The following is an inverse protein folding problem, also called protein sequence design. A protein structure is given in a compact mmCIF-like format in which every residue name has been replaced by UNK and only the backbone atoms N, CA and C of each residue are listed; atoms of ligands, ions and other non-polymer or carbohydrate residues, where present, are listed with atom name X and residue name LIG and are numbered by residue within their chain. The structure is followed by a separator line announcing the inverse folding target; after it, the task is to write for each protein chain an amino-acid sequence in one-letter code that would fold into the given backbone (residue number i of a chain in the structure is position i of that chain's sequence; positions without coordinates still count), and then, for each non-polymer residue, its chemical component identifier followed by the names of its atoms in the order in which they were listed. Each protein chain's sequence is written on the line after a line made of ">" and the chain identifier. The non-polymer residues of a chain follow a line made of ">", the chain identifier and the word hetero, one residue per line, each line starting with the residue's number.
data_IF_333916856475
#
_entry.id   IF_333916856475
#
_cell.length_a   1.000
_cell.length_b   1.000
_cell.length_c   1.000
_cell.angle_alpha   90.00
_cell.angle_beta   90.00
_cell.angle_gamma   90.00
#
_symmetry.space_group_name_H-M   'P 1'
#
loop_
_entity.id
_entity.type
_entity.pdbx_description
1 polymer ?
#
# COMPACT_ATOMS: atom_id res chain seq x y z
N UNK A 1 -46.26 -64.94 -23.92
CA UNK A 1 -46.58 -63.04 -23.78
C UNK A 1 -48.13 -62.93 -22.90
N UNK A 2 -47.34 -62.23 -21.54
CA UNK A 2 -48.50 -62.08 -20.87
C UNK A 2 -48.19 -61.12 -20.19
N UNK A 3 -49.25 -60.18 -20.61
CA UNK A 3 -49.57 -58.37 -20.42
C UNK A 3 -49.83 -58.25 -18.91
N UNK A 4 -49.47 -57.65 -17.82
CA UNK A 4 -50.13 -57.18 -16.82
C UNK A 4 -50.41 -56.27 -16.57
N UNK A 5 -51.48 -55.74 -15.41
CA UNK A 5 -52.50 -54.76 -15.01
C UNK A 5 -51.69 -53.75 -14.66
N UNK A 6 -51.98 -52.35 -15.06
CA UNK A 6 -51.66 -51.00 -14.18
C UNK A 6 -52.68 -51.10 -12.75
N UNK A 7 -51.75 -50.86 -12.04
CA UNK A 7 -52.21 -50.69 -10.36
C UNK A 7 -52.59 -48.94 -10.35
N UNK A 8 -53.65 -48.67 -10.49
CA UNK A 8 -53.83 -47.07 -10.04
C UNK A 8 -54.33 -47.22 -8.24
N UNK A 9 -52.94 -46.34 -7.75
CA UNK A 9 -52.59 -45.80 -6.39
C UNK A 9 -53.29 -44.65 -6.03
N UNK A 10 -54.38 -44.43 -5.31
CA UNK A 10 -55.41 -43.52 -4.93
C UNK A 10 -54.46 -43.02 -3.55
N UNK A 11 -54.41 -41.77 -3.76
CA UNK A 11 -53.28 -41.27 -2.85
C UNK A 11 -54.50 -40.34 -1.72
N UNK A 12 -54.67 -40.67 -0.47
CA UNK A 12 -56.08 -40.16 0.34
C UNK A 12 -54.56 -38.95 0.68
N UNK A 13 -55.06 -37.90 0.26
CA UNK A 13 -54.82 -36.23 0.90
C UNK A 13 -54.86 -36.56 2.25
N UNK A 14 -54.43 -36.34 3.35
CA UNK A 14 -54.70 -35.87 4.93
C UNK A 14 -54.05 -34.63 4.87
N UNK A 15 -55.33 -33.41 4.93
CA UNK A 15 -54.57 -32.51 5.16
C UNK A 15 -54.06 -31.68 6.75
N UNK A 16 -53.13 -31.99 6.79
CA UNK A 16 -52.92 -31.43 8.39
C UNK A 16 -52.65 -30.08 8.59
N UNK A 17 -53.59 -29.54 8.93
CA UNK A 17 -53.16 -27.99 9.22
C UNK A 17 -51.67 -27.62 9.76
N UNK A 18 -50.89 -27.12 8.68
CA UNK A 18 -49.79 -25.95 9.27
C UNK A 18 -49.94 -25.12 10.24
N UNK A 19 -49.59 -24.98 11.48
CA UNK A 19 -49.37 -23.88 12.15
C UNK A 19 -48.36 -22.86 11.38
N UNK A 20 -48.40 -21.79 10.83
CA UNK A 20 -47.41 -21.24 10.15
C UNK A 20 -47.06 -20.32 11.34
N UNK A 21 -45.63 -21.64 11.93
CA UNK A 21 -44.48 -20.87 12.62
C UNK A 21 -43.90 -19.77 12.13
N UNK A 22 -44.54 -18.73 12.70
CA UNK A 22 -43.82 -17.22 12.47
C UNK A 22 -42.18 -17.20 12.28
N UNK A 23 -41.01 -17.27 11.34
CA UNK A 23 -40.02 -17.83 11.53
C UNK A 23 -39.32 -16.14 12.65
N UNK A 24 -38.75 -16.82 13.87
CA UNK A 24 -37.85 -15.36 14.63
C UNK A 24 -37.54 -14.00 13.75
N UNK A 25 -38.22 -13.42 13.50
CA UNK A 25 -37.95 -11.68 12.82
C UNK A 25 -36.59 -11.89 13.59
N UNK A 26 -35.58 -12.03 12.37
CA UNK A 26 -33.95 -11.74 12.83
C UNK A 26 -33.99 -10.53 12.70
N UNK A 27 -33.93 -9.80 14.79
CA UNK A 27 -33.65 -8.45 14.56
C UNK A 27 -32.35 -7.97 13.78
N UNK A 28 -32.53 -6.93 12.82
CA UNK A 28 -31.52 -6.61 11.90
C UNK A 28 -29.87 -6.44 12.84
N UNK A 29 -29.39 -7.17 12.27
CA UNK A 29 -28.03 -6.96 13.18
C UNK A 29 -27.73 -5.45 13.02
N UNK A 30 -27.14 -4.69 14.39
CA UNK A 30 -26.31 -4.09 14.16
C UNK A 30 -25.36 -3.73 13.55
N UNK A 31 -25.11 -2.12 12.77
CA UNK A 31 -24.30 -2.11 11.87
C UNK A 31 -22.81 -2.93 12.37
N UNK A 32 -22.25 -3.11 12.52
CA UNK A 32 -20.18 -3.56 12.77
C UNK A 32 -19.64 -3.30 12.02
N UNK A 33 -18.74 -2.01 12.76
CA UNK A 33 -17.51 -1.81 12.01
C UNK A 33 -17.12 -2.97 11.67
N UNK A 34 -16.36 -2.99 10.45
CA UNK A 34 -15.61 -3.87 10.00
C UNK A 34 -14.19 -3.00 9.76
N UNK A 35 -12.81 -3.64 9.34
CA UNK A 35 -11.96 -3.03 8.53
C UNK A 35 -11.73 -2.83 7.47
N UNK A 36 -12.33 -3.49 6.49
CA UNK A 36 -12.52 -3.51 5.07
C UNK A 36 -13.05 -1.77 5.05
N UNK A 37 -14.14 -1.58 5.64
CA UNK A 37 -15.00 -0.23 5.71
C UNK A 37 -13.91 0.73 6.57
N UNK A 38 -13.50 0.82 7.42
CA UNK A 38 -13.00 1.63 7.81
C UNK A 38 -11.45 1.68 7.13
N UNK A 39 -10.40 0.66 6.59
CA UNK A 39 -9.73 1.00 5.94
C UNK A 39 -10.39 2.36 4.72
N UNK A 40 -11.18 1.53 3.75
CA UNK A 40 -12.09 2.38 2.86
C UNK A 40 -12.27 3.88 3.41
N UNK A 41 -12.78 4.25 4.53
CA UNK A 41 -13.51 5.64 5.25
C UNK A 41 -11.46 6.40 5.34
N UNK A 42 -11.12 5.75 5.59
CA UNK A 42 -9.74 6.58 6.13
C UNK A 42 -9.09 7.12 4.78
N UNK A 43 -9.19 5.99 3.67
CA UNK A 43 -8.52 6.51 2.58
C UNK A 43 -9.98 7.61 1.72
N UNK A 44 -11.08 7.35 1.86
CA UNK A 44 -11.50 8.59 1.45
C UNK A 44 -11.57 9.39 2.03
N UNK A 45 -11.07 9.53 3.15
CA UNK A 45 -10.74 11.12 4.02
C UNK A 45 -9.48 11.70 3.87
N UNK A 46 -8.54 11.00 3.49
CA UNK A 46 -7.48 10.77 3.14
C UNK A 46 -7.34 12.13 2.08
N UNK A 47 -7.71 11.49 1.18
CA UNK A 47 -8.14 11.85 -0.35
C UNK A 47 -8.80 13.34 -0.83
N UNK A 48 -10.12 13.34 0.48
CA UNK A 48 -10.96 14.29 0.46
C UNK A 48 -10.31 15.53 0.63
N UNK A 49 -9.26 15.11 2.11
CA UNK A 49 -8.38 16.25 2.46
C UNK A 49 -7.10 16.55 1.51
N UNK A 50 -6.81 15.79 0.86
CA UNK A 50 -5.71 16.34 -0.61
C UNK A 50 -6.21 17.50 -1.25
N UNK A 51 -7.20 16.86 -2.19
CA UNK A 51 -8.29 17.68 -2.83
C UNK A 51 -8.28 19.02 -1.91
N UNK A 52 -8.93 18.82 -1.03
CA UNK A 52 -9.59 20.32 0.03
C UNK A 52 -8.28 20.89 0.00
N UNK A 53 -7.29 21.12 -0.19
CA UNK A 53 -5.46 21.46 0.26
C UNK A 53 -4.97 21.96 -1.06
N UNK A 54 -5.63 21.07 -1.91
CA UNK A 54 -5.32 21.92 -3.56
C UNK A 54 -5.39 23.54 -3.14
N UNK A 55 -6.59 23.95 -2.69
CA UNK A 55 -6.83 25.25 -2.69
C UNK A 55 -5.72 26.37 -1.59
N UNK A 56 -4.73 25.85 -1.00
CA UNK A 56 -3.88 26.29 -0.67
C UNK A 56 -2.96 26.67 -1.23
N UNK A 57 -2.87 26.36 -2.64
CA UNK A 57 -1.81 26.55 -3.28
C UNK A 57 -1.69 27.57 -4.56
N UNK A 58 -2.45 28.28 -4.57
CA UNK A 58 -3.60 28.94 -5.74
C UNK A 58 -2.44 30.02 -6.35
N UNK A 59 -1.45 30.51 -5.39
CA UNK A 59 -0.61 32.06 -5.34
C UNK A 59 1.24 31.01 -5.88
N UNK A 60 1.03 30.11 -6.13
CA UNK A 60 1.94 29.44 -6.30
C UNK A 60 2.57 29.01 -7.78
N UNK A 61 3.55 29.47 -8.63
CA UNK A 61 3.81 29.48 -9.49
C UNK A 61 4.18 27.86 -10.83
N UNK A 62 4.11 26.81 -9.32
CA UNK A 62 3.69 25.26 -9.71
C UNK A 62 2.29 24.77 -9.31
N UNK A 63 1.29 25.82 -9.47
CA UNK A 63 -0.20 25.22 -8.64
C UNK A 63 -0.28 24.29 -9.88
N UNK A 64 -0.47 24.30 -11.12
CA UNK A 64 -0.91 23.63 -12.61
C UNK A 64 -0.27 22.25 -12.44
N UNK A 65 0.95 22.51 -11.98
CA UNK A 65 1.21 20.95 -12.38
C UNK A 65 1.18 20.11 -10.53
N UNK A 66 1.05 21.21 -9.50
CA UNK A 66 0.91 20.60 -8.17
C UNK A 66 -0.27 19.54 -8.11
N UNK A 67 -1.17 20.78 -8.85
CA UNK A 67 -3.03 20.23 -9.00
C UNK A 67 -2.99 18.55 -9.92
N UNK A 68 -2.55 18.44 -10.82
CA UNK A 68 -1.92 17.23 -12.00
C UNK A 68 -1.70 16.16 -11.44
N UNK A 69 -0.36 16.68 -10.41
CA UNK A 69 0.47 15.46 -9.87
C UNK A 69 -0.39 14.95 -8.53
N UNK A 70 -1.11 15.73 -8.13
CA UNK A 70 -1.74 15.78 -6.83
C UNK A 70 -3.34 15.05 -7.19
N UNK A 71 -3.67 15.13 -7.91
CA UNK A 71 -5.22 14.76 -8.72
C UNK A 71 -4.82 13.42 -9.21
N UNK A 72 -3.54 13.19 -9.91
CA UNK A 72 -3.05 11.74 -10.60
C UNK A 72 -2.75 11.08 -9.54
N UNK A 73 -2.69 11.23 -8.35
CA UNK A 73 -2.30 10.31 -7.18
C UNK A 73 -3.66 10.33 -6.74
N UNK A 74 -4.84 10.98 -6.31
CA UNK A 74 -5.89 10.64 -5.76
C UNK A 74 -6.60 9.60 -6.51
N UNK A 75 -6.46 10.05 -7.82
CA UNK A 75 -6.70 9.03 -8.84
C UNK A 75 -6.29 7.14 -8.77
N UNK A 76 -5.04 6.97 -8.99
CA UNK A 76 -4.49 6.10 -8.60
C UNK A 76 -5.24 5.47 -7.41
N UNK A 77 -5.10 5.93 -6.05
CA UNK A 77 -5.48 5.36 -4.78
C UNK A 77 -7.19 5.16 -4.80
N UNK A 78 -8.31 5.97 -5.66
CA UNK A 78 -9.51 5.40 -6.08
C UNK A 78 -9.35 4.27 -7.07
N UNK A 79 -8.78 4.04 -7.58
CA UNK A 79 -8.57 2.89 -8.70
C UNK A 79 -7.93 1.70 -7.85
N UNK A 80 -7.49 1.56 -6.83
CA UNK A 80 -7.14 0.76 -5.93
C UNK A 80 -8.10 0.21 -4.79
N UNK A 81 -8.71 1.21 -4.82
CA UNK A 81 -10.20 1.45 -3.62
C UNK A 81 -10.98 -0.42 -4.00
N UNK A 82 -11.22 -0.69 -2.98
CA UNK A 82 -12.29 -1.62 -3.00
C UNK A 82 -13.91 -0.95 -2.99
N UNK A 83 -14.68 -1.69 -3.78
CA UNK A 83 -16.40 -1.02 -3.28
C UNK A 83 -16.30 -1.19 -1.80
N UNK A 84 -17.51 -0.36 -1.11
CA UNK A 84 -17.79 0.16 0.56
C UNK A 84 -18.64 -1.33 0.78
N UNK A 85 -19.21 -1.78 -0.51
CA UNK A 85 -20.84 -2.23 -0.03
C UNK A 85 -21.70 -1.47 0.44
N UNK A 86 -21.66 -0.29 0.26
CA UNK A 86 -22.48 0.71 0.47
C UNK A 86 -22.88 1.81 -0.35
N UNK A 87 -23.90 1.38 -1.66
CA UNK A 87 -24.01 2.26 -2.68
C UNK A 87 -23.97 3.13 -2.55
N UNK A 88 -24.26 4.18 -1.54
CA UNK A 88 -24.40 5.39 -1.50
C UNK A 88 -22.57 5.94 -1.54
N UNK A 89 -22.30 5.63 -0.98
CA UNK A 89 -20.40 5.72 -0.80
C UNK A 89 -20.28 5.19 -2.38
N UNK A 90 -20.02 4.29 -2.89
CA UNK A 90 -19.06 3.75 -4.05
C UNK A 90 -19.93 4.84 -4.90
N UNK A 91 -21.34 5.20 -5.06
CA UNK A 91 -22.20 5.92 -6.54
C UNK A 91 -21.11 7.45 -5.58
N UNK A 92 -21.01 8.46 -4.73
CA UNK A 92 -19.85 9.17 -4.40
C UNK A 92 -18.11 9.00 -4.79
N UNK A 93 -18.03 7.93 -4.60
CA UNK A 93 -16.82 8.17 -5.12
C UNK A 93 -16.64 7.97 -6.61
N UNK A 94 -17.49 7.41 -7.06
CA UNK A 94 -17.74 7.02 -8.41
C UNK A 94 -17.89 8.57 -9.41
N UNK A 95 -18.38 9.30 -8.74
CA UNK A 95 -19.12 10.77 -9.17
C UNK A 95 -17.59 11.55 -8.71
N UNK A 96 -16.82 11.51 -8.12
CA UNK A 96 -15.81 12.14 -7.80
C UNK A 96 -14.79 11.70 -8.31
N UNK A 97 -14.59 10.89 -8.93
CA UNK A 97 -13.31 10.29 -9.63
C UNK A 97 -13.64 10.87 -11.38
N UNK A 98 -15.22 10.43 -11.75
CA UNK A 98 -15.33 11.36 -13.40
C UNK A 98 -15.12 12.82 -12.99
N UNK A 99 -15.64 13.45 -12.00
CA UNK A 99 -14.89 14.92 -12.14
C UNK A 99 -13.27 14.96 -11.86
N UNK A 100 -12.72 13.86 -11.39
CA UNK A 100 -11.14 13.81 -11.18
C UNK A 100 -10.37 14.06 -12.89
N UNK A 101 -11.01 12.86 -13.53
CA UNK A 101 -10.71 12.50 -14.58
C UNK A 101 -11.02 13.68 -15.74
N UNK A 102 -12.00 14.45 -15.37
CA UNK A 102 -12.01 15.46 -16.06
C UNK A 102 -11.29 16.39 -16.24
N UNK A 103 -10.97 17.08 -15.04
CA UNK A 103 -10.04 17.90 -14.28
C UNK A 103 -9.12 17.74 -14.91
N UNK A 104 -8.27 16.79 -14.76
CA UNK A 104 -7.05 15.97 -15.59
C UNK A 104 -7.26 16.84 -16.99
N UNK A 105 -8.22 15.97 -17.76
CA UNK A 105 -8.41 15.72 -19.19
C UNK A 105 -7.80 17.07 -19.53
N UNK A 106 -8.76 18.29 -18.76
CA UNK A 106 -8.79 19.45 -18.55
C UNK A 106 -7.45 20.31 -18.92
N UNK A 107 -6.74 20.02 -17.64
CA UNK A 107 -5.18 20.57 -17.44
C UNK A 107 -4.42 19.69 -18.77
N UNK A 108 -4.27 18.70 -19.09
CA UNK A 108 -3.46 18.13 -20.18
C UNK A 108 -4.07 18.86 -21.79
N UNK A 109 -5.10 19.33 -21.52
CA UNK A 109 -5.76 20.00 -23.28
C UNK A 109 -4.48 21.29 -23.31
N UNK A 110 -4.95 21.96 -22.15
CA UNK A 110 -3.75 23.01 -22.88
C UNK A 110 -2.27 23.28 -22.95
N UNK A 111 -1.51 21.61 -23.07
CA UNK A 111 -0.75 21.51 -22.43
C UNK A 111 0.35 20.71 -23.84
N UNK A 112 0.15 21.26 -24.89
CA UNK A 112 0.99 20.59 -25.63
C UNK A 112 2.46 21.31 -25.93
N UNK A 113 3.20 20.48 -25.06
CA UNK A 113 4.33 21.04 -24.27
C UNK A 113 5.61 21.90 -24.65
N UNK A 114 5.55 22.86 -26.32
CA UNK A 114 5.77 23.52 -26.63
C UNK A 114 5.31 25.04 -26.64
N UNK A 115 4.20 25.25 -26.15
CA UNK A 115 3.53 26.12 -25.86
C UNK A 115 3.79 27.29 -24.09
N UNK A 116 5.11 28.15 -24.65
CA UNK A 116 5.10 28.78 -23.20
C UNK A 116 4.02 29.06 -22.70
N UNK A 117 2.89 29.02 -23.15
CA UNK A 117 1.25 29.57 -22.33
C UNK A 117 0.40 28.46 -21.58
N UNK A 118 1.03 28.05 -20.33
CA UNK A 118 0.37 27.11 -19.02
C UNK A 118 -0.65 27.56 -19.21
N UNK A 119 -1.37 26.82 -18.59
CA UNK A 119 -3.15 26.83 -18.41
C UNK A 119 -3.06 28.41 -17.84
N UNK A 120 -3.76 29.39 -17.91
CA UNK A 120 -3.93 30.60 -17.08
C UNK A 120 -4.19 30.04 -15.42
N UNK A 121 -3.54 30.45 -14.42
CA UNK A 121 -4.02 30.38 -13.20
C UNK A 121 -5.25 30.34 -12.72
N UNK A 122 -5.71 31.50 -12.84
CA UNK A 122 -7.63 31.87 -13.10
C UNK A 122 -7.85 30.33 -13.61
N UNK A 123 -7.81 29.84 -14.49
CA UNK A 123 -8.69 28.72 -14.99
C UNK A 123 -8.41 27.76 -14.29
N UNK A 124 -7.41 27.10 -13.53
CA UNK A 124 -6.46 25.96 -12.95
C UNK A 124 -7.69 25.91 -11.29
N UNK A 125 -7.58 27.31 -11.09
CA UNK A 125 -8.46 27.55 -9.71
C UNK A 125 -9.98 27.11 -10.25
N UNK A 126 -10.08 28.09 -10.81
CA UNK A 126 -11.81 27.74 -11.39
C UNK A 126 -12.20 25.97 -11.19
N UNK A 127 -11.57 25.18 -11.81
CA UNK A 127 -11.89 24.39 -12.34
C UNK A 127 -11.65 23.29 -10.58
N UNK A 128 -10.08 23.85 -10.24
CA UNK A 128 -10.67 23.18 -8.23
C UNK A 128 -11.19 23.76 -7.56
N UNK A 129 -12.01 24.83 -7.68
CA UNK A 129 -13.09 25.37 -7.00
C UNK A 129 -14.47 24.68 -7.78
N UNK A 130 -14.64 24.06 -8.58
CA UNK A 130 -15.80 23.13 -9.36
C UNK A 130 -15.84 22.10 -8.72
N UNK A 131 -15.03 21.24 -8.39
CA UNK A 131 -14.81 20.04 -7.18
C UNK A 131 -15.72 20.51 -5.95
N UNK A 132 -15.64 21.47 -5.25
CA UNK A 132 -15.70 21.75 -4.04
C UNK A 132 -15.61 21.07 -3.29
N UNK A 133 -16.08 21.70 -1.57
CA UNK A 133 -15.45 20.45 -0.34
C UNK A 133 -15.49 19.48 -0.41
N UNK A 134 -14.31 19.09 -0.35
CA UNK A 134 -14.87 17.18 -0.31
C UNK A 134 -15.08 16.73 0.97
N UNK A 135 -14.46 17.03 2.10
CA UNK A 135 -14.20 16.65 3.78
C UNK A 135 -15.56 16.61 4.11
N UNK A 136 -16.46 17.96 3.96
CA UNK A 136 -17.77 18.07 4.59
C UNK A 136 -19.14 17.21 3.54
N UNK A 137 -18.28 16.62 2.36
CA UNK A 137 -19.45 16.16 1.95
C UNK A 137 -19.03 14.74 1.74
N UNK A 138 -18.13 14.26 2.60
CA UNK A 138 -18.29 12.97 3.15
C UNK A 138 -18.71 12.98 4.68
N UNK A 139 -18.00 13.59 5.32
CA UNK A 139 -19.07 14.13 6.49
C UNK A 139 -20.67 13.88 6.00
N UNK A 140 -21.19 14.33 5.63
CA UNK A 140 -22.48 14.39 5.03
C UNK A 140 -23.12 13.19 4.73
N UNK A 141 -21.98 12.43 4.12
CA UNK A 141 -22.27 11.38 3.26
C UNK A 141 -22.51 10.46 4.81
N UNK A 142 -21.66 9.73 5.58
CA UNK A 142 -21.72 9.42 6.60
C UNK A 142 -22.95 9.56 7.68
N UNK A 143 -23.10 11.11 7.72
CA UNK A 143 -24.62 11.46 8.72
C UNK A 143 -25.97 10.36 8.16
N UNK A 144 -26.29 10.71 6.79
CA UNK A 144 -26.92 9.96 5.96
C UNK A 144 -26.88 8.48 6.12
N UNK A 145 -25.86 7.90 6.12
CA UNK A 145 -25.80 6.89 5.92
C UNK A 145 -24.94 5.53 7.52
N UNK A 146 -26.43 4.56 8.26
CA UNK A 146 -25.95 4.31 9.24
C UNK A 146 -24.76 2.75 9.02
N UNK A 147 -25.09 2.61 8.11
CA UNK A 147 -24.12 1.28 7.53
C UNK A 147 -22.65 2.18 7.54
N UNK A 148 -22.24 3.41 7.49
CA UNK A 148 -21.03 3.93 6.99
C UNK A 148 -20.77 4.79 8.29
N UNK A 149 -21.66 5.38 9.05
CA UNK A 149 -21.09 6.63 10.14
C UNK A 149 -20.30 5.92 11.15
N UNK A 150 -20.23 4.18 11.47
CA UNK A 150 -19.55 4.04 12.38
C UNK A 150 -17.81 3.70 11.81
N UNK A 151 -17.65 3.33 10.80
CA UNK A 151 -16.62 3.13 10.08
C UNK A 151 -15.86 4.85 9.75
N UNK A 152 -16.38 5.59 9.16
CA UNK A 152 -15.86 7.05 9.46
C UNK A 152 -15.80 7.91 10.56
N UNK A 153 -16.43 7.52 11.94
CA UNK A 153 -16.53 7.38 13.10
C UNK A 153 -15.33 7.35 13.46
N UNK A 154 -14.61 6.27 12.95
CA UNK A 154 -13.25 5.44 13.58
C UNK A 154 -11.69 5.45 12.82
N UNK A 155 -12.37 6.24 11.81
CA UNK A 155 -11.29 6.14 10.63
C UNK A 155 -10.46 7.28 10.83
N UNK A 156 -9.68 7.52 11.29
CA UNK A 156 -8.35 8.20 11.73
C UNK A 156 -7.64 9.66 11.23
N UNK A 157 -8.05 9.33 9.59
CA UNK A 157 -8.11 10.68 8.40
C UNK A 157 -9.40 11.31 8.36
N UNK A 158 -10.21 10.92 9.41
CA UNK A 158 -11.60 11.55 8.82
C UNK A 158 -11.50 12.85 9.41
N UNK A 159 -12.65 13.83 9.52
CA UNK A 159 -13.35 15.02 10.62
C UNK A 159 -13.65 13.91 11.47
N UNK A 160 -13.35 14.56 12.69
CA UNK A 160 -14.20 13.80 13.98
C UNK A 160 -16.01 13.87 13.78
N UNK A 161 -16.68 12.75 13.53
CA UNK A 161 -17.90 12.35 13.92
C UNK A 161 -18.30 12.58 15.24
N UNK A 162 -19.40 12.92 15.55
CA UNK A 162 -20.20 12.35 16.39
C UNK A 162 -20.72 10.76 16.53
N UNK A 163 -20.15 10.60 18.09
CA UNK A 163 -20.20 8.69 17.93
C UNK A 163 -21.51 8.57 17.89
N UNK A 164 -22.05 7.14 16.95
CA UNK A 164 -23.10 6.72 16.47
C UNK A 164 -24.11 6.16 17.98
N UNK A 165 -24.96 5.80 17.79
CA UNK A 165 -25.83 5.48 19.06
C UNK A 165 -25.48 4.62 18.99
N UNK A 166 -25.25 3.10 18.49
CA UNK A 166 -25.52 1.91 18.17
C UNK A 166 -24.22 1.49 17.47
N UNK A 167 -23.37 1.52 18.37
CA UNK A 167 -22.11 1.19 17.91
C UNK A 167 -21.68 0.03 18.82
N UNK A 168 -21.37 -0.64 18.20
CA UNK A 168 -21.21 -2.67 18.69
C UNK A 168 -19.18 -2.65 19.23
N UNK A 169 -18.60 -1.68 19.32
CA UNK A 169 -17.46 -2.06 19.19
C UNK A 169 -16.81 -1.01 20.62
N UNK A 170 -15.79 -1.87 21.12
CA UNK A 170 -14.97 -0.94 22.10
C UNK A 170 -14.07 -0.15 22.14
N UNK A 171 -13.76 -0.49 20.74
CA UNK A 171 -12.82 0.61 20.16
C UNK A 171 -13.03 1.96 19.71
N UNK A 172 -12.30 3.13 20.09
CA UNK A 172 -12.43 4.77 19.89
C UNK A 172 -11.54 5.01 18.89
N UNK A 173 -11.77 6.28 18.32
CA UNK A 173 -11.14 6.72 17.01
C UNK A 173 -9.40 6.42 17.43
N UNK A 174 -9.06 7.35 18.62
CA UNK A 174 -8.01 7.81 19.49
C UNK A 174 -6.82 6.27 19.52
N UNK A 175 -7.62 5.14 19.75
CA UNK A 175 -7.32 3.64 19.59
C UNK A 175 -6.86 3.25 18.70
N UNK A 176 -8.22 3.53 17.63
CA UNK A 176 -7.30 2.95 16.16
C UNK A 176 -6.86 3.76 15.48
N UNK A 177 -6.36 5.00 15.76
CA UNK A 177 -5.22 5.82 15.68
C UNK A 177 -4.47 5.14 15.76
N UNK A 178 -4.18 5.18 17.24
CA UNK A 178 -2.87 4.60 18.19
C UNK A 178 -2.25 3.20 17.59
N UNK A 179 -3.26 2.46 17.51
CA UNK A 179 -2.78 0.82 16.58
C UNK A 179 -2.26 0.99 15.23
N UNK A 180 -2.98 1.87 14.34
CA UNK A 180 -2.77 2.28 12.93
C UNK A 180 -1.60 2.66 12.70
N UNK A 181 -0.83 3.83 13.77
CA UNK A 181 0.15 4.30 13.42
C UNK A 181 1.04 3.21 14.22
N UNK A 182 0.99 2.28 14.95
CA UNK A 182 1.70 1.19 15.52
C UNK A 182 2.38 0.66 14.60
N UNK A 183 1.06 -0.04 13.67
CA UNK A 183 1.12 -1.09 12.91
C UNK A 183 2.07 -0.48 11.84
N UNK A 184 1.84 0.40 11.04
CA UNK A 184 2.53 1.35 9.81
C UNK A 184 3.73 1.41 10.23
N UNK A 185 4.71 2.29 11.59
CA UNK A 185 5.34 2.01 12.13
C UNK A 185 6.25 0.81 12.02
N UNK A 186 5.68 -0.35 12.70
CA UNK A 186 5.94 -1.42 13.02
C UNK A 186 6.84 -2.04 11.74
N UNK A 187 5.94 -2.14 10.98
CA UNK A 187 6.08 -2.69 9.30
C UNK A 187 6.90 -1.95 8.77
N UNK A 188 7.29 -0.53 8.33
CA UNK A 188 8.04 0.32 8.04
C UNK A 188 9.45 0.19 8.53
N UNK A 189 9.67 -0.31 9.94
CA UNK A 189 10.77 -0.25 10.37
C UNK A 189 11.56 -2.05 10.33
N UNK A 190 10.55 -3.07 10.00
CA UNK A 190 10.61 -4.74 9.68
C UNK A 190 10.84 -4.96 8.32
N UNK A 191 10.28 -3.98 7.58
CA UNK A 191 10.59 -3.91 6.28
C UNK A 191 11.63 -3.11 5.75
N UNK A 192 12.35 -2.34 6.47
CA UNK A 192 13.50 -1.59 6.11
C UNK A 192 14.30 -2.52 5.63
N UNK A 193 15.20 -2.07 4.02
CA UNK A 193 15.82 -2.97 3.29
C UNK A 193 17.12 -3.35 4.55
N UNK A 194 17.54 -4.40 3.95
CA UNK A 194 18.87 -4.79 4.65
C UNK A 194 20.01 -4.30 4.04
N UNK A 195 21.17 -4.06 4.04
CA UNK A 195 22.26 -3.88 4.05
C UNK A 195 23.28 -4.78 2.85
N UNK A 196 23.03 -4.56 1.54
CA UNK A 196 24.31 -5.02 0.36
C UNK A 196 23.54 -6.27 0.26
N UNK A 197 23.11 -6.85 -0.96
CA UNK A 197 22.96 -8.41 -1.31
C UNK A 197 24.25 -8.81 -1.79
N UNK A 198 23.96 -10.71 -1.55
CA UNK A 198 24.98 -11.03 -1.75
C UNK A 198 25.36 -11.44 -2.97
N UNK A 199 24.07 -11.00 -3.75
CA UNK A 199 24.63 -10.58 -5.59
C UNK A 199 25.43 -10.18 -6.05
N UNK A 200 25.75 -8.78 -5.00
CA UNK A 200 27.20 -8.11 -5.22
C UNK A 200 28.09 -8.67 -5.53
N UNK A 201 28.43 -10.07 -4.71
CA UNK A 201 29.37 -11.31 -4.57
C UNK A 201 29.54 -11.62 -6.74
N UNK A 202 28.59 -11.78 -7.13
CA UNK A 202 28.63 -11.92 -8.52
C UNK A 202 29.38 -10.71 -9.34
N UNK A 203 29.85 -11.21 -10.25
CA UNK A 203 30.81 -10.08 -11.35
C UNK A 203 29.91 -9.37 -11.69
N UNK A 204 29.11 -9.65 -11.96
CA UNK A 204 27.70 -8.84 -13.00
C UNK A 204 27.18 -8.01 -11.98
N UNK A 205 27.42 -7.78 -11.19
CA UNK A 205 26.18 -6.79 -10.20
C UNK A 205 27.55 -6.14 -9.11
N UNK A 206 28.61 -6.61 -9.04
CA UNK A 206 29.67 -5.65 -8.40
C UNK A 206 30.23 -4.77 -8.80
N UNK A 207 30.06 -4.36 -9.87
CA UNK A 207 30.47 -2.59 -9.71
C UNK A 207 29.23 -1.97 -9.88
N UNK A 208 27.91 -2.08 -9.31
CA UNK A 208 26.96 -1.23 -8.48
C UNK A 208 27.02 -1.58 -7.15
N UNK A 209 27.96 -2.44 -6.24
CA UNK A 209 27.72 -2.26 -4.79
C UNK A 209 27.58 -1.12 -4.34
N UNK A 210 29.31 -0.18 -4.40
CA UNK A 210 29.37 0.68 -4.18
C UNK A 210 27.85 1.61 -3.96
N UNK A 211 27.48 2.00 -5.24
CA UNK A 211 26.24 3.04 -5.26
C UNK A 211 24.93 2.60 -4.69
N UNK A 212 24.63 0.97 -4.23
CA UNK A 212 23.82 0.11 -3.43
C UNK A 212 23.88 0.96 -1.78
N UNK A 213 24.88 0.35 -1.43
CA UNK A 213 25.44 0.93 -0.52
C UNK A 213 25.58 2.86 -0.05
N UNK A 214 26.02 3.51 -0.85
CA UNK A 214 25.62 4.93 -0.47
C UNK A 214 24.55 5.09 -0.64
N UNK A 215 23.61 4.68 -1.54
CA UNK A 215 21.79 4.76 -1.77
C UNK A 215 21.60 4.75 -0.14
N UNK A 216 21.33 3.28 0.33
CA UNK A 216 21.48 2.65 1.26
C UNK A 216 21.64 3.98 2.48
N UNK A 217 22.65 4.05 2.61
CA UNK A 217 23.41 5.02 3.44
C UNK A 217 22.21 6.67 3.34
N UNK A 218 22.49 6.90 2.23
CA UNK A 218 21.63 8.24 2.21
C UNK A 218 20.03 8.05 2.50
N UNK A 219 19.30 6.93 2.52
CA UNK A 219 18.25 6.75 2.41
C UNK A 219 17.42 6.25 4.01
N UNK A 220 17.89 5.75 4.55
CA UNK A 220 17.89 5.08 5.67
C UNK A 220 17.63 6.35 6.86
N UNK A 221 18.26 7.10 7.28
CA UNK A 221 18.34 8.38 7.79
C UNK A 221 17.48 9.14 7.78
N UNK A 222 16.65 9.60 6.55
CA UNK A 222 15.23 10.31 6.28
C UNK A 222 14.00 9.20 6.70
N UNK A 223 14.21 7.65 5.92
CA UNK A 223 13.35 6.71 6.66
C UNK A 223 12.69 6.84 7.60
N UNK A 224 13.86 6.67 8.94
CA UNK A 224 13.96 7.13 10.47
C UNK A 224 13.17 7.98 10.66
N UNK A 225 13.78 9.20 10.00
CA UNK A 225 12.80 10.16 10.29
C UNK A 225 11.81 10.33 10.20
N UNK A 226 10.82 10.52 9.30
CA UNK A 226 9.64 10.07 9.15
C UNK A 226 8.74 9.53 9.47
N UNK A 227 9.32 8.49 10.66
CA UNK A 227 8.52 7.47 11.11
C UNK A 227 8.58 8.38 13.36
N UNK A 228 9.26 9.26 13.01
CA UNK A 228 9.39 9.86 14.70
C UNK A 228 7.85 10.76 14.57
N UNK A 229 8.00 11.45 14.04
CA UNK A 229 6.87 12.34 14.16
C UNK A 229 5.14 11.94 14.90
N UNK A 230 4.67 10.64 13.32
CA UNK A 230 3.13 10.30 13.71
C UNK A 230 3.53 9.68 15.11
N UNK A 231 4.42 8.72 15.42
CA UNK A 231 5.06 8.00 16.93
C UNK A 231 4.45 9.56 17.58
N UNK A 232 5.53 10.31 17.96
CA UNK A 232 5.42 11.33 18.27
C UNK A 232 4.20 12.39 18.86
N UNK A 233 3.31 12.23 17.86
CA UNK A 233 1.98 12.78 17.79
C UNK A 233 0.69 12.39 18.26
N UNK A 234 1.40 11.51 18.60
CA UNK A 234 0.05 10.27 19.89
C UNK A 234 -0.23 10.98 20.75
N UNK A 235 -1.61 10.44 21.62
CA UNK A 235 -2.01 11.15 22.61
C UNK A 235 -1.20 9.49 23.24
N UNK A 236 -1.57 9.80 25.02
CA UNK A 236 -1.60 8.74 25.43
C UNK A 236 -3.32 7.85 25.80
N UNK A 237 -2.86 6.56 25.87
CA UNK A 237 -4.45 6.00 25.47
C UNK A 237 -4.88 5.59 26.72
N UNK A 238 -4.68 5.51 27.93
CA UNK A 238 -4.79 5.02 29.27
C UNK A 238 -4.33 4.14 29.37
N UNK A 239 -4.08 3.42 28.49
CA UNK A 239 -3.43 1.82 28.60
C UNK A 239 -2.43 1.75 28.79
N UNK A 240 -2.08 1.23 30.22
CA UNK A 240 -0.50 1.42 30.27
C UNK A 240 0.34 0.71 30.04
N UNK A 241 -0.18 -0.36 29.53
CA UNK A 241 0.80 -1.69 28.34
C UNK A 241 1.31 -1.07 26.65
N UNK A 242 0.12 -0.48 26.17
CA UNK A 242 0.04 0.41 25.02
C UNK A 242 1.02 1.85 25.32
N UNK A 243 0.69 2.39 26.13
CA UNK A 243 1.87 3.83 26.19
C UNK A 243 3.09 3.79 26.44
N UNK A 244 3.21 2.60 27.20
CA UNK A 244 4.40 2.05 27.57
C UNK A 244 5.34 1.33 26.25
N UNK A 245 4.45 0.52 25.41
CA UNK A 245 5.33 0.52 23.86
C UNK A 245 5.50 1.44 22.97
N UNK A 246 4.05 2.70 22.99
CA UNK A 246 4.75 3.93 22.41
C UNK A 246 5.70 4.47 22.60
N UNK A 247 6.30 4.93 24.14
CA UNK A 247 7.47 5.16 24.66
C UNK A 247 8.75 4.82 24.75
N UNK A 248 8.64 3.82 24.31
CA UNK A 248 9.76 2.63 23.87
C UNK A 248 10.46 2.42 22.39
N UNK A 249 9.11 2.10 21.31
CA UNK A 249 9.66 2.57 20.11
C UNK A 249 10.01 4.14 19.68
N UNK A 250 9.36 5.11 20.79
CA UNK A 250 10.00 6.83 20.54
C UNK A 250 10.93 6.74 20.83
N UNK A 251 11.41 6.09 21.78
CA UNK A 251 12.62 6.51 22.76
C UNK A 251 13.81 5.79 21.69
N UNK A 252 13.31 4.39 21.01
CA UNK A 252 14.67 3.60 20.33
C UNK A 252 14.33 4.50 18.87
N UNK A 253 13.58 5.17 18.34
CA UNK A 253 13.31 5.97 17.06
C UNK A 253 14.44 7.29 16.90
N UNK A 254 13.74 7.78 18.29
CA UNK A 254 14.82 9.11 18.60
C UNK A 254 16.76 8.68 18.45
N UNK A 255 17.08 7.67 19.79
CA UNK A 255 18.51 6.92 19.81
C UNK A 255 18.65 6.85 18.19
N UNK A 256 18.16 6.01 17.53
CA UNK A 256 18.52 5.72 16.12
C UNK A 256 18.83 6.91 15.09
N UNK A 257 17.72 7.57 15.37
CA UNK A 257 17.93 9.15 14.76
C UNK A 257 19.34 9.56 14.93
N UNK A 258 19.45 9.97 16.36
CA UNK A 258 20.32 10.52 16.66
C UNK A 258 21.70 10.10 16.59
N UNK A 259 22.03 8.57 16.65
CA UNK A 259 22.95 7.63 16.38
C UNK A 259 23.67 7.28 14.83
N UNK A 260 22.39 7.57 13.77
CA UNK A 260 22.57 7.24 12.41
C UNK A 260 23.20 8.48 11.96
N UNK A 261 24.25 8.59 10.40
CA UNK A 261 25.03 9.64 10.20
C UNK A 261 23.82 10.33 9.59
N UNK A 262 24.09 12.24 9.64
CA UNK A 262 22.72 13.18 9.41
C UNK A 262 22.86 12.65 7.86
N UNK A 263 21.65 12.86 7.08
CA UNK A 263 21.55 12.77 5.83
C UNK A 263 22.84 13.32 5.23
N UNK A 264 23.93 12.63 4.63
CA UNK A 264 24.53 12.93 3.93
C UNK A 264 24.05 13.24 2.52
N UNK A 265 25.10 14.11 1.65
CA UNK A 265 25.10 14.25 -0.17
C UNK A 265 25.19 12.85 -0.09
N UNK A 266 24.54 12.24 -1.29
CA UNK A 266 24.85 10.75 -1.58
C UNK A 266 26.40 11.41 -2.49
N UNK A 267 26.95 12.58 -2.68
CA UNK A 267 28.62 12.05 -3.46
C UNK A 267 29.32 12.34 -2.21
N UNK A 268 29.04 12.65 -0.76
CA UNK A 268 29.98 12.08 -0.05
C UNK A 268 30.53 10.94 0.51
N UNK A 269 29.72 9.33 -0.69
CA UNK A 269 29.89 8.22 0.14
C UNK A 269 30.66 7.70 -1.33
N UNK A 270 30.88 9.07 -2.11
CA UNK A 270 31.61 8.13 -3.74
C UNK A 270 33.37 8.15 -3.37
N UNK A 271 33.49 9.07 -2.10
CA UNK A 271 34.82 9.20 -1.49
C UNK A 271 35.47 7.94 -0.92
N UNK A 272 34.78 7.54 -0.25
CA UNK A 272 34.49 6.17 0.19
C UNK A 272 34.97 4.70 -0.29
N UNK A 273 35.73 4.02 0.15
CA UNK A 273 36.06 2.88 -0.07
C UNK A 273 34.98 1.65 -0.28
N UNK A 274 34.94 0.73 -0.58
CA UNK A 274 33.84 -0.23 -0.64
C UNK A 274 33.36 -1.01 0.81
N UNK A 275 34.76 -0.90 1.42
CA UNK A 275 34.86 -1.78 2.90
C UNK A 275 34.81 -1.00 3.52
N UNK A 276 34.86 0.92 3.87
CA UNK A 276 34.12 1.55 4.79
C UNK A 276 32.80 1.38 4.41
N UNK A 277 32.66 1.78 3.30
CA UNK A 277 30.68 1.70 2.86
C UNK A 277 30.04 0.75 3.98
N UNK A 278 30.49 -0.93 3.38
CA UNK A 278 30.36 -1.84 4.29
C UNK A 278 30.17 -2.04 5.80
N UNK A 279 31.04 -1.35 6.09
CA UNK A 279 31.16 -1.33 7.51
C UNK A 279 30.16 -0.48 8.34
N UNK A 280 30.02 0.91 7.15
CA UNK A 280 29.49 1.54 7.91
C UNK A 280 27.86 1.39 7.47
N UNK A 281 27.43 0.35 6.77
CA UNK A 281 26.17 0.33 6.40
C UNK A 281 25.40 -0.72 7.30
N UNK A 282 26.53 -1.61 7.74
CA UNK A 282 26.62 -2.54 8.77
C UNK A 282 26.08 -2.08 10.04
N UNK A 283 26.94 -0.95 10.54
CA UNK A 283 26.49 -0.40 11.83
C UNK A 283 25.04 0.57 11.94
N UNK A 284 24.39 1.38 9.81
CA UNK A 284 22.97 1.82 10.14
C UNK A 284 22.10 0.51 10.41
N UNK A 285 23.07 -0.34 9.70
CA UNK A 285 21.55 -1.38 9.80
C UNK A 285 21.24 -1.89 11.26
N UNK A 286 22.63 -2.50 12.37
CA UNK A 286 22.30 -2.79 13.23
C UNK A 286 21.51 -1.51 13.95
N UNK A 287 21.74 -0.53 14.10
CA UNK A 287 20.94 0.95 14.80
C UNK A 287 19.37 0.49 14.26
N UNK A 288 19.33 0.40 13.36
CA UNK A 288 17.93 0.05 12.39
C UNK A 288 17.15 -1.15 13.21
N UNK A 289 17.89 -2.30 13.34
CA UNK A 289 17.51 -3.40 13.81
C UNK A 289 16.88 -3.91 15.39
N UNK A 290 18.05 -2.18 15.79
CA UNK A 290 17.58 -2.27 17.50
C UNK A 290 16.19 -1.34 17.69
N UNK A 291 15.52 -0.80 16.99
CA UNK A 291 14.43 0.02 17.05
C UNK A 291 13.29 -0.85 17.33
N UNK A 292 13.07 -1.72 16.59
CA UNK A 292 11.94 -2.93 16.34
C UNK A 292 11.44 -3.34 18.04
N UNK A 293 10.66 -3.08 18.91
CA UNK A 293 10.29 -3.67 20.09
C UNK A 293 9.86 -5.12 20.24
N UNK A 294 11.18 -6.12 20.70
CA UNK A 294 10.77 -7.05 20.70
C UNK A 294 9.67 -7.82 21.51
N UNK A 295 9.48 -7.60 22.78
CA UNK A 295 8.88 -8.22 23.65
C UNK A 295 8.54 -6.78 24.22
N UNK A 296 7.16 -6.66 25.11
CA UNK A 296 6.39 -7.38 24.59
C UNK A 296 5.74 -7.21 22.77
N UNK A 297 5.65 -7.98 21.47
CA UNK A 297 5.63 -7.74 20.13
C UNK A 297 3.70 -6.58 20.77
N UNK A 298 4.16 -6.15 18.98
CA UNK A 298 2.66 -5.42 19.15
C UNK A 298 1.15 -6.09 19.09
N UNK A 299 1.32 -7.27 18.98
CA UNK A 299 0.01 -8.03 18.87
C UNK A 299 -0.05 -8.60 20.29
N UNK A 300 0.61 -8.77 20.74
CA UNK A 300 0.97 -9.24 22.19
C UNK A 300 0.25 -7.89 22.87
N UNK A 301 0.71 -6.96 22.96
CA UNK A 301 -0.10 -5.55 23.56
C UNK A 301 -1.57 -5.44 23.24
N UNK A 302 -1.98 -5.25 21.72
CA UNK A 302 -2.75 -4.99 21.38
C UNK A 302 -4.13 -6.33 22.70
N UNK A 303 -3.87 -7.85 22.30
CA UNK A 303 -4.58 -8.73 22.95
C UNK A 303 -4.30 -8.04 24.57
N UNK A 304 -3.53 -7.69 24.84
CA UNK A 304 -3.78 -7.52 26.94
C UNK A 304 -5.13 -6.24 27.48
N UNK A 305 -5.74 -5.39 26.02
CA UNK A 305 -6.77 -4.71 26.57
C UNK A 305 -7.83 -5.08 25.43
N UNK A 306 -8.91 -4.87 25.84
CA UNK A 306 -10.46 -5.09 24.63
C UNK A 306 -10.86 -4.38 24.31
N UNK A 307 -10.26 -3.27 24.13
CA UNK A 307 -10.94 -2.27 23.53
C UNK A 307 -9.52 -1.74 22.60
N UNK A 308 -8.04 -2.03 23.08
CA UNK A 308 -6.94 -1.92 22.12
C UNK A 308 -7.15 -3.32 21.17
N UNK A 309 -7.42 -4.36 22.02
CA UNK A 309 -7.69 -5.53 20.69
C UNK A 309 -8.60 -5.33 19.63
N UNK A 310 -9.42 -4.52 19.89
CA UNK A 310 -11.08 -4.13 18.96
C UNK A 310 -10.43 -3.37 17.83
N UNK A 311 -9.88 -2.42 18.20
CA UNK A 311 -8.96 -0.94 17.43
C UNK A 311 -8.09 -1.90 16.46
N UNK A 312 -7.05 -3.00 17.31
CA UNK A 312 -6.40 -3.27 16.51
C UNK A 312 -6.87 -4.03 15.36
N UNK A 313 -8.22 -4.71 15.32
CA UNK A 313 -8.76 -5.46 14.86
C UNK A 313 -9.42 -4.82 13.38
N UNK A 314 -9.63 -3.00 14.00
CA UNK A 314 -10.04 -2.48 13.21
C UNK A 314 -9.43 -1.42 12.57
N UNK A 315 -8.01 -1.37 13.04
CA UNK A 315 -6.51 -0.21 12.19
C UNK A 315 -6.31 -0.49 10.86
N UNK A 316 -6.38 -0.11 10.06
CA UNK A 316 -5.94 -0.44 7.97
C UNK A 316 -4.84 -0.64 8.30
N UNK A 317 -3.90 -0.51 8.58
CA UNK A 317 -2.24 -0.75 8.47
C UNK A 317 -2.08 -1.94 9.17
N UNK A 318 -3.21 -2.76 10.45
CA UNK A 318 -2.55 -3.41 10.69
C UNK A 318 -2.98 -4.90 10.61
N UNK A 319 -1.96 -5.93 10.04
CA UNK A 319 -2.30 -7.15 9.72
C UNK A 319 -3.61 -7.79 10.58
N UNK A 320 -4.41 -8.83 9.75
CA UNK A 320 -4.82 -9.66 10.97
C UNK A 320 -3.96 -10.37 11.86
N UNK A 321 -4.67 -11.05 13.13
CA UNK A 321 -3.68 -12.35 13.36
C UNK A 321 -3.93 -13.34 12.40
N UNK A 322 -2.91 -13.36 11.43
CA UNK A 322 -2.76 -14.87 10.21
C UNK A 322 -3.90 -15.95 11.06
N UNK A 323 -4.37 -16.36 10.86
CA UNK A 323 -4.95 -17.91 11.10
C UNK A 323 -3.90 -18.48 10.35
N UNK A 324 -3.27 -19.48 11.20
CA UNK A 324 -1.55 -20.18 11.07
C UNK A 324 -1.92 -19.90 9.66
N UNK A 325 -0.88 -19.74 9.08
CA UNK A 325 -0.71 -19.33 7.72
C UNK A 325 -0.45 -20.85 7.23
N UNK A 326 -1.25 -21.73 6.59
CA UNK A 326 -1.31 -23.10 5.75
C UNK A 326 -0.18 -22.34 5.05
N UNK A 327 1.12 -23.15 5.40
CA UNK A 327 2.27 -22.30 4.42
C UNK A 327 1.86 -22.26 3.15
N UNK A 328 1.50 -21.32 2.89
CA UNK A 328 1.38 -20.75 1.75
C UNK A 328 3.09 -21.13 0.72
N UNK A 329 2.92 -22.20 0.47
CA UNK A 329 3.46 -22.69 -1.08
C UNK A 329 2.51 -21.89 -2.04
N UNK A 330 3.16 -20.53 -2.17
CA UNK A 330 2.95 -19.75 -3.27
C UNK A 330 3.77 -20.52 -4.51
N UNK A 331 2.84 -21.12 -4.95
CA UNK A 331 3.64 -21.77 -5.96
C UNK A 331 3.64 -20.56 -7.21
N UNK A 332 4.48 -20.45 -7.52
CA UNK A 332 4.65 -19.28 -8.29
C UNK A 332 3.96 -19.74 -10.20
N UNK A 333 3.28 -18.74 -10.58
CA UNK A 333 2.21 -18.52 -11.40
C UNK A 333 3.92 -19.68 -12.92
N UNK A 334 2.83 -20.80 -13.40
CA UNK A 334 4.39 -21.30 -14.47
C UNK A 334 4.84 -20.19 -15.39
N UNK A 335 5.73 -19.51 -15.68
CA UNK A 335 5.99 -18.36 -16.66
C UNK A 335 5.93 -19.52 -18.15
N UNK A 336 4.97 -18.47 -18.90
CA UNK A 336 4.46 -18.96 -20.46
C UNK A 336 5.77 -19.45 -21.03
N UNK A 337 6.92 -19.24 -21.25
CA UNK A 337 8.08 -19.29 -21.37
C UNK A 337 9.25 -20.31 -20.83
N UNK A 338 8.59 -20.37 -19.42
CA UNK A 338 9.25 -21.18 -18.65
C UNK A 338 10.75 -20.00 -18.23
N UNK A 339 11.91 -21.59 -18.05
CA UNK A 339 13.42 -20.42 -18.03
C UNK A 339 14.05 -20.78 -19.34
N UNK A 340 13.55 -20.25 -20.46
CA UNK A 340 14.14 -20.57 -21.47
C UNK A 340 13.95 -18.65 -22.28
N UNK A 341 15.25 -18.33 -21.43
CA UNK A 341 15.63 -17.10 -21.99
C UNK A 341 16.06 -16.17 -23.30
N UNK A 342 16.15 -17.69 -23.86
CA UNK A 342 16.34 -17.27 -25.52
C UNK A 342 14.74 -16.70 -26.19
N UNK A 343 13.66 -17.00 -25.77
CA UNK A 343 12.44 -16.38 -26.07
C UNK A 343 12.29 -15.19 -25.70
N UNK A 344 12.86 -14.48 -25.78
CA UNK A 344 13.14 -13.03 -25.02
C UNK A 344 13.59 -12.02 -25.95
N UNK A 345 14.34 -12.91 -27.53
CA UNK A 345 15.05 -11.90 -27.91
C UNK A 345 14.41 -11.09 -29.05
N UNK A 346 13.20 -11.54 -29.50
CA UNK A 346 11.95 -10.76 -30.06
C UNK A 346 11.52 -9.05 -29.47
N UNK A 347 11.62 -9.32 -28.30
CA UNK A 347 11.38 -8.49 -27.62
C UNK A 347 10.04 -8.57 -26.86
N UNK A 348 9.70 -9.40 -26.27
CA UNK A 348 8.53 -10.21 -25.89
C UNK A 348 8.19 -11.40 -25.17
N UNK A 349 8.91 -11.84 -23.90
CA UNK A 349 8.22 -13.23 -22.91
C UNK A 349 7.91 -12.93 -21.56
N UNK A 350 8.07 -14.02 -20.93
CA UNK A 350 7.13 -14.17 -20.26
C UNK A 350 8.86 -15.63 -19.20
N UNK A 351 9.01 -15.45 -18.32
CA UNK A 351 10.34 -16.09 -18.10
C UNK A 351 10.46 -16.44 -16.30
N UNK A 352 10.80 -17.22 -16.05
CA UNK A 352 10.95 -17.69 -14.40
C UNK A 352 12.78 -17.67 -14.30
N UNK A 353 13.18 -16.57 -13.48
CA UNK A 353 14.54 -16.13 -12.94
C UNK A 353 14.29 -17.15 -11.78
N UNK A 354 15.44 -18.11 -11.11
CA UNK A 354 15.65 -18.91 -9.76
C UNK A 354 17.58 -18.48 -9.78
N UNK A 355 17.99 -18.30 -10.61
CA UNK A 355 19.90 -17.88 -10.53
C UNK A 355 20.15 -16.27 -11.32
N UNK A 356 21.32 -15.89 -11.27
CA UNK A 356 21.77 -15.14 -12.12
C UNK A 356 22.11 -15.52 -13.50
N UNK A 357 20.95 -14.88 -14.34
CA UNK A 357 20.82 -14.99 -15.59
C UNK A 357 21.13 -14.41 -16.71
N UNK A 358 21.47 -14.24 -18.11
CA UNK A 358 21.86 -13.19 -18.94
C UNK A 358 20.57 -13.29 -19.64
N UNK A 359 19.89 -12.41 -20.07
CA UNK A 359 19.02 -12.05 -21.47
C UNK A 359 19.07 -10.94 -21.80
N UNK A 360 18.56 -11.55 -23.19
CA UNK A 360 19.18 -10.92 -24.12
C UNK A 360 17.93 -10.35 -24.90
N UNK A 361 17.11 -9.15 -25.00
CA UNK A 361 16.40 -8.24 -25.52
C UNK A 361 16.55 -7.08 -26.41
N UNK A 362 16.05 -7.97 -27.84
CA UNK A 362 15.94 -6.65 -28.93
C UNK A 362 17.72 -6.45 -29.13
N UNK A 363 19.05 -7.25 -28.98
CA UNK A 363 20.18 -7.32 -28.91
C UNK A 363 21.01 -6.28 -28.08
N UNK A 364 19.97 -6.17 -26.62
CA UNK A 364 20.40 -5.42 -25.28
C UNK A 364 20.49 -6.57 -24.24
N UNK A 365 21.91 -6.99 -23.93
CA UNK A 365 21.99 -7.96 -22.48
C UNK A 365 21.61 -7.74 -21.58
N UNK A 366 20.84 -8.37 -20.47
CA UNK A 366 20.74 -8.00 -19.23
C UNK A 366 21.31 -8.76 -18.29
N UNK A 367 21.69 -8.42 -16.79
CA UNK A 367 21.70 -9.58 -15.83
C UNK A 367 20.45 -9.45 -15.41
N UNK A 368 19.67 -10.27 -14.81
CA UNK A 368 18.97 -10.95 -14.02
C UNK A 368 19.04 -12.03 -12.95
N UNK A 369 18.49 -11.37 -11.44
CA UNK A 369 18.89 -12.29 -10.22
C UNK A 369 17.54 -12.08 -9.41
N UNK A 370 17.29 -12.80 -8.68
CA UNK A 370 16.68 -12.97 -7.42
C UNK A 370 17.44 -13.03 -5.99
N UNK A 371 16.92 -12.40 -5.08
CA UNK A 371 17.23 -12.68 -3.26
C UNK A 371 16.92 -11.02 -2.67
N UNK A 372 16.23 -11.96 -1.65
CA UNK A 372 15.25 -12.15 -0.75
C UNK A 372 13.88 -11.31 -1.22
N UNK A 373 13.09 -11.86 -2.48
CA UNK A 373 12.05 -11.48 -3.11
C UNK A 373 12.06 -9.93 -3.88
N UNK A 374 13.02 -9.84 -4.09
CA UNK A 374 14.07 -8.63 -5.25
C UNK A 374 14.16 -9.45 -6.49
N UNK A 375 13.95 -8.55 -7.52
CA UNK A 375 14.30 -8.52 -8.70
C UNK A 375 15.71 -7.89 -8.74
N UNK A 376 16.99 -7.88 -9.18
CA UNK A 376 17.54 -7.95 -9.78
C UNK A 376 17.82 -7.12 -11.31
N UNK A 377 18.48 -6.68 -11.79
CA UNK A 377 18.33 -6.24 -13.36
C UNK A 377 19.17 -5.08 -13.43
N UNK A 378 20.29 -5.71 -14.21
CA UNK A 378 21.37 -4.86 -14.66
C UNK A 378 22.05 -4.73 -15.41
N UNK A 379 22.40 -4.06 -16.01
CA UNK A 379 22.29 -3.27 -17.89
C UNK A 379 23.64 -2.90 -17.79
N UNK A 380 24.67 -3.24 -18.55
CA UNK A 380 26.43 -2.10 -18.63
C UNK A 380 25.92 -0.66 -18.42
N UNK A 381 24.92 -0.50 -18.27
CA UNK A 381 25.01 1.23 -17.73
C UNK A 381 24.16 1.40 -16.51
N UNK A 382 23.36 0.40 -16.03
CA UNK A 382 22.66 0.74 -14.76
C UNK A 382 22.18 -0.77 -14.19
N UNK A 383 21.53 -0.68 -12.87
CA UNK A 383 21.01 -1.36 -12.07
C UNK A 383 19.41 -1.01 -11.80
N UNK A 384 18.40 -1.98 -11.64
CA UNK A 384 17.10 -1.81 -11.44
C UNK A 384 16.89 -2.79 -10.19
N UNK A 385 16.11 -2.30 -9.38
CA UNK A 385 15.46 -3.18 -8.52
C UNK A 385 14.11 -3.34 -8.12
N UNK A 386 13.67 -4.24 -8.54
CA UNK A 386 11.84 -4.03 -8.09
C UNK A 386 11.50 -5.42 -7.23
N UNK A 387 10.61 -4.54 -6.36
CA UNK A 387 9.84 -5.53 -5.06
C UNK A 387 8.81 -5.49 -5.20
N UNK A 388 7.68 -7.18 -4.81
CA UNK A 388 6.73 -7.12 -5.19
C UNK A 388 6.24 -7.31 -6.84
N UNK A 389 5.04 -6.43 -7.13
CA UNK A 389 4.55 -6.56 -8.41
C UNK A 389 4.92 -5.51 -9.33
N UNK A 390 6.67 -4.74 -8.86
CA UNK A 390 7.11 -3.84 -9.22
C UNK A 390 7.54 -3.97 -10.98
N UNK A 391 7.31 -2.47 -11.67
CA UNK A 391 7.85 -2.73 -13.43
C UNK A 391 8.91 -1.68 -12.74
N UNK A 392 9.99 -1.73 -13.82
CA UNK A 392 10.93 -1.71 -14.15
C UNK A 392 11.58 -1.12 -15.62
N UNK A 393 11.79 -0.05 -15.92
CA UNK A 393 12.11 -0.04 -17.55
C UNK A 393 13.89 0.46 -17.75
N UNK A 394 14.42 0.36 -18.78
CA UNK A 394 15.83 0.66 -19.36
C UNK A 394 15.28 1.08 -20.84
N UNK A 395 15.74 2.65 -20.72
CA UNK A 395 15.99 3.22 -22.25
C UNK A 395 16.80 3.02 -23.06
N UNK A 396 16.88 3.04 -24.18
CA UNK A 396 18.42 2.32 -25.24
C UNK A 396 18.15 3.47 -26.65
N UNK A 397 18.72 3.54 -27.06
CA UNK A 397 18.63 4.22 -28.90
C UNK A 397 17.54 3.15 -29.74
N UNK A 398 16.21 4.46 -29.64
CA UNK A 398 14.64 3.97 -30.36
C UNK A 398 13.96 2.43 -29.68
N UNK A 399 13.92 2.17 -28.90
CA UNK A 399 13.33 1.07 -27.92
C UNK A 399 13.70 1.49 -26.32
N UNK A 400 12.87 1.20 -25.95
CA UNK A 400 12.66 0.73 -24.18
C UNK A 400 12.45 -0.55 -23.65
N UNK A 401 13.11 -1.43 -22.74
CA UNK A 401 12.84 -3.10 -22.23
C UNK A 401 12.03 -2.73 -20.88
N UNK A 402 10.85 -3.05 -20.94
CA UNK A 402 10.30 -2.88 -19.84
C UNK A 402 10.60 -4.62 -18.81
N UNK A 403 10.55 -4.41 -17.56
CA UNK A 403 10.39 -5.81 -16.60
C UNK A 403 9.37 -5.21 -15.75
N UNK A 404 8.82 -6.58 -16.00
CA UNK A 404 7.64 -6.46 -14.81
C UNK A 404 6.94 -8.10 -13.92
N UNK A 405 7.47 -7.54 -12.86
CA UNK A 405 7.27 -8.49 -11.74
C UNK A 405 5.67 -9.63 -11.57
N UNK A 406 5.70 -10.42 -12.44
CA UNK A 406 4.35 -10.93 -11.99
C UNK A 406 4.18 -11.80 -10.81
N UNK A 407 5.09 -12.58 -9.75
CA UNK A 407 5.48 -12.99 -8.75
C UNK A 407 6.64 -13.09 -8.31
N UNK A 408 7.11 -13.02 -7.12
CA UNK A 408 8.27 -13.43 -6.92
C UNK A 408 8.27 -14.16 -5.47
N UNK A 409 9.25 -14.76 -5.25
CA UNK A 409 9.60 -15.69 -3.53
C UNK A 409 11.08 -15.47 -3.14
N UNK A 410 11.57 -15.70 -2.24
CA UNK A 410 12.85 -15.13 -1.78
C UNK A 410 14.27 -15.39 -2.89
N UNK A 411 14.25 -16.67 -3.61
CA UNK A 411 14.77 -16.77 -4.58
C UNK A 411 14.28 -17.39 -6.29
N UNK A 412 13.60 -16.73 -6.46
CA UNK A 412 13.12 -17.40 -7.48
C UNK A 412 11.55 -15.97 -8.09
N UNK A 413 11.69 -16.02 -9.27
CA UNK A 413 10.52 -14.55 -9.71
C UNK A 413 10.35 -14.93 -11.05
N UNK A 414 9.10 -15.03 -11.29
CA UNK A 414 8.30 -15.04 -12.45
C UNK A 414 8.46 -13.23 -13.39
N UNK A 415 8.56 -12.92 -14.68
CA UNK A 415 8.96 -11.95 -14.98
C UNK A 415 8.35 -11.90 -16.47
N UNK A 416 7.61 -10.78 -16.46
CA UNK A 416 6.86 -10.41 -18.07
C UNK A 416 7.93 -9.43 -18.22
N UNK A 417 8.87 -9.52 -19.90
CA UNK A 417 9.95 -8.66 -20.26
C UNK A 417 8.93 -8.32 -21.67
N UNK A 418 9.27 -7.23 -21.90
CA UNK A 418 8.28 -6.35 -23.17
C UNK A 418 9.11 -5.10 -23.60
N UNK A 419 9.06 -4.62 -25.11
CA UNK A 419 9.27 -3.71 -25.59
C UNK A 419 8.27 -2.34 -25.87
N UNK A 420 8.97 -1.51 -25.37
CA UNK A 420 7.60 0.00 -26.21
C UNK A 420 8.67 0.80 -27.14
#
# INVERSE_FOLDING_TARGET
>A
MRIHPAVAFVCVVLVAGCATGEAPRQHPEKPRPDRALVSWAETVCTQAKTLDGLRSHADSPYYAMQVESEVSGVLAEFSALEDSGVRQADDYVAALVRDLERLRDELSADGDGNSPDSPEESRVTELVEGLGLQEPRVAALAERSKELAPSVHLAPGCAPLERPPAMSTLATRDLVLWADTMCRTHTSVTTMPGPGDELFEHPRFAPFEQSDLASYLSSVPGRVEVLVEPVAGLRDTGVPVADAYRSRLLSALREARESLPHAASPLDYYDLSVEELRARTREVADTVAAIAPRDPDLPGVARRDPALSAAYDLAPHCEPPEAPASASTTTLPAAENGTDVDACEDGTCQIEVSAPVDVTVNGTRFTVAVSDRTVWISSGSGLIRLTGSGTGRFGGEGSTVVFSVAASTDTTAVLDVSTE
#
